data_IF_722174179214
#
_entry.id   IF_722174179214
#
_cell.length_a   1.000
_cell.length_b   1.000
_cell.length_c   1.000
_cell.angle_alpha   90.00
_cell.angle_beta   90.00
_cell.angle_gamma   90.00
#
_symmetry.space_group_name_H-M   'P 1'
#
loop_
_entity.id
_entity.type
_entity.pdbx_description
1 polymer ?
#
# COMPACT_ATOMS: atom_id res chain seq x y z
N UNK A 1 -22.55 39.09 -2.64
CA UNK A 1 -21.97 38.38 -1.62
C UNK A 1 -20.77 38.12 -2.20
N UNK A 2 -19.68 38.05 -1.54
CA UNK A 2 -18.50 37.14 -1.73
C UNK A 2 -18.97 35.46 -1.53
N UNK A 3 -18.46 34.50 -2.20
CA UNK A 3 -18.65 33.52 -2.07
C UNK A 3 -17.32 33.28 -1.13
N UNK A 4 -17.16 33.13 0.58
CA UNK A 4 -16.43 32.66 0.83
C UNK A 4 -16.08 31.11 0.84
N UNK A 5 -15.15 30.33 0.04
CA UNK A 5 -14.83 28.93 0.70
C UNK A 5 -14.95 28.78 2.36
N UNK A 6 -15.94 27.70 2.38
CA UNK A 6 -15.64 27.50 4.22
C UNK A 6 -14.17 27.05 4.67
N UNK A 7 -13.91 27.61 5.70
CA UNK A 7 -12.33 27.41 6.21
C UNK A 7 -12.42 25.61 5.88
N UNK A 8 -13.24 24.79 6.01
CA UNK A 8 -12.73 23.60 6.14
C UNK A 8 -12.66 23.17 4.61
N UNK A 9 -13.38 23.69 3.18
CA UNK A 9 -13.18 23.42 1.91
C UNK A 9 -11.51 24.10 1.68
N UNK A 10 -10.90 24.86 2.47
CA UNK A 10 -9.93 25.76 1.74
C UNK A 10 -8.61 25.40 2.35
N UNK A 11 -8.65 24.56 3.52
CA UNK A 11 -8.10 23.46 4.50
C UNK A 11 -7.56 22.20 3.26
N UNK A 12 -9.19 21.59 3.12
CA UNK A 12 -8.60 20.62 1.78
C UNK A 12 -7.89 20.76 0.92
N UNK A 13 -8.49 22.31 0.27
CA UNK A 13 -7.84 22.62 -0.95
C UNK A 13 -6.38 22.89 -0.62
N UNK A 14 -5.72 23.77 -0.36
CA UNK A 14 -4.41 23.78 0.41
C UNK A 14 -3.63 22.18 0.60
N UNK A 15 -3.99 20.92 1.38
CA UNK A 15 -3.83 20.05 1.42
C UNK A 15 -3.61 18.83 0.12
N UNK A 16 -4.72 19.52 -1.08
CA UNK A 16 -4.54 19.06 -2.12
C UNK A 16 -3.12 19.73 -3.04
N UNK A 17 -2.89 21.03 -2.98
CA UNK A 17 -1.28 21.51 -3.50
C UNK A 17 -0.24 20.74 -3.26
N UNK A 18 -0.38 20.83 -2.06
CA UNK A 18 0.87 19.78 -1.23
C UNK A 18 0.99 18.31 -1.55
N UNK A 19 1.61 17.51 -2.00
CA UNK A 19 1.70 16.19 -2.23
C UNK A 19 1.66 15.18 -1.05
N UNK A 20 0.94 15.72 0.15
CA UNK A 20 0.44 14.89 1.33
C UNK A 20 -0.61 15.08 1.71
N UNK A 21 -1.56 13.75 1.98
CA UNK A 21 -1.56 13.20 2.84
C UNK A 21 -2.84 12.17 2.44
N UNK A 22 -2.74 10.97 2.73
CA UNK A 22 -3.95 10.36 2.68
C UNK A 22 -5.11 11.17 1.98
N UNK A 23 -5.68 10.80 0.97
CA UNK A 23 -6.90 11.55 0.71
C UNK A 23 -8.40 10.91 1.13
N UNK A 24 -8.39 9.67 1.44
CA UNK A 24 -9.69 9.21 2.58
C UNK A 24 -8.69 8.79 4.10
N UNK A 25 -9.51 10.26 4.64
CA UNK A 25 -8.90 10.16 6.06
C UNK A 25 -9.77 8.88 6.92
N UNK A 26 -10.65 8.33 6.52
CA UNK A 26 -11.32 7.30 6.94
C UNK A 26 -10.79 5.91 6.81
N UNK A 27 -10.10 5.30 5.94
CA UNK A 27 -9.63 4.64 5.60
C UNK A 27 -8.23 3.88 6.36
N UNK A 28 -8.30 2.96 7.39
CA UNK A 28 -7.08 2.64 7.40
C UNK A 28 -6.61 1.48 7.11
N UNK A 29 -5.56 1.10 7.05
CA UNK A 29 -4.77 -0.35 6.64
C UNK A 29 -6.09 -1.48 7.50
N UNK A 30 -6.13 -1.48 8.54
CA UNK A 30 -7.05 -2.73 9.57
C UNK A 30 -8.29 -2.57 8.48
N UNK A 31 -9.20 -1.38 8.20
CA UNK A 31 -9.99 -1.71 7.39
C UNK A 31 -10.15 -2.62 5.84
N UNK A 32 -9.47 -2.31 5.08
CA UNK A 32 -8.91 -2.89 4.24
C UNK A 32 -8.26 -4.81 4.61
N UNK A 33 -7.34 -4.92 5.42
CA UNK A 33 -7.15 -6.43 6.06
C UNK A 33 -8.07 -6.59 6.57
N UNK A 34 -9.49 -6.31 7.19
CA UNK A 34 -10.68 -7.13 7.72
C UNK A 34 -11.75 -7.49 6.64
N UNK A 35 -11.38 -7.01 5.32
CA UNK A 35 -12.46 -7.28 4.18
C UNK A 35 -13.53 -5.95 4.03
N UNK A 36 -13.92 -5.22 4.83
CA UNK A 36 -14.50 -3.64 5.09
C UNK A 36 -14.95 -3.18 4.30
N UNK A 37 -14.16 -3.00 3.06
CA UNK A 37 -14.37 -2.06 1.82
C UNK A 37 -14.33 -2.54 0.71
N UNK A 38 -14.68 -2.13 -0.62
CA UNK A 38 -15.08 -2.48 -1.43
C UNK A 38 -14.23 -2.42 -2.79
N UNK A 39 -14.35 -2.61 -3.44
CA UNK A 39 -13.76 -1.77 -4.75
C UNK A 39 -13.85 -0.50 -5.12
N UNK A 40 -12.59 0.37 -5.43
CA UNK A 40 -11.51 -0.50 -5.46
C UNK A 40 -10.58 -0.44 -4.88
N UNK A 41 -10.49 -0.15 -3.50
CA UNK A 41 -9.96 -0.24 -1.97
C UNK A 41 -9.96 -2.01 -1.41
N UNK A 42 -10.52 -2.48 -2.23
CA UNK A 42 -10.25 -4.15 -1.39
C UNK A 42 -9.33 -4.81 -0.83
N UNK A 43 -9.20 -5.52 -0.21
CA UNK A 43 -8.19 -6.70 0.79
C UNK A 43 -7.49 -6.91 -0.68
N UNK A 44 -8.54 -7.33 -1.92
CA UNK A 44 -8.04 -8.26 -3.25
C UNK A 44 -7.72 -6.81 -4.01
N UNK A 45 -7.86 -6.26 -4.23
CA UNK A 45 -6.87 -4.99 -4.81
C UNK A 45 -5.76 -4.26 -4.25
N UNK A 46 -5.82 -4.45 -2.95
CA UNK A 46 -4.39 -3.96 -1.98
C UNK A 46 -3.63 -5.49 -2.36
N UNK A 47 -3.77 -6.06 -2.30
CA UNK A 47 -2.53 -7.40 -3.17
C UNK A 47 -1.95 -7.30 -3.80
N UNK A 48 -3.16 -6.90 -4.96
CA UNK A 48 -2.38 -7.37 -6.65
C UNK A 48 -1.21 -5.90 -6.68
N UNK A 49 -1.99 -4.71 -5.90
CA UNK A 49 -1.45 -3.43 -5.90
C UNK A 49 0.14 -4.11 -5.11
N UNK A 50 0.62 -4.42 -3.93
CA UNK A 50 1.85 -4.99 -3.39
C UNK A 50 2.20 -6.18 -4.43
N UNK A 51 1.77 -6.65 -5.05
CA UNK A 51 2.57 -7.40 -5.55
C UNK A 51 3.20 -7.17 -7.23
N UNK A 52 1.79 -6.73 -7.83
CA UNK A 52 2.32 -6.09 -9.52
C UNK A 52 2.74 -4.59 -9.72
N UNK A 53 3.01 -3.75 -8.60
CA UNK A 53 3.09 -2.34 -8.76
C UNK A 53 3.97 -1.93 -7.45
N UNK A 54 3.81 -2.38 -6.52
CA UNK A 54 4.92 -2.14 -5.00
C UNK A 54 6.17 -2.99 -5.15
N UNK A 55 5.87 -4.59 -5.99
CA UNK A 55 6.69 -5.44 -5.17
C UNK A 55 7.06 -5.75 -3.77
N UNK A 56 6.12 -5.41 -2.87
CA UNK A 56 6.13 -5.81 -1.69
C UNK A 56 5.01 -6.83 -0.87
N UNK A 57 4.76 -7.88 -1.63
CA UNK A 57 3.15 -8.67 -1.43
C UNK A 57 4.16 -9.69 -0.35
N UNK A 58 5.13 -9.48 0.01
CA UNK A 58 6.22 -10.60 1.05
C UNK A 58 5.57 -9.96 2.37
N UNK A 59 5.66 -8.77 2.58
CA UNK A 59 4.52 -7.87 4.05
C UNK A 59 3.50 -8.52 4.23
N UNK A 60 3.09 -8.41 3.38
CA UNK A 60 1.43 -9.33 3.64
C UNK A 60 1.40 -10.61 3.97
N UNK A 61 2.13 -11.45 3.11
CA UNK A 61 2.67 -12.67 3.39
C UNK A 61 2.70 -13.10 4.50
N UNK A 62 3.83 -12.22 5.51
CA UNK A 62 4.25 -12.41 6.72
C UNK A 62 3.18 -11.93 7.58
N UNK A 63 2.60 -11.12 7.40
CA UNK A 63 1.80 -10.18 8.57
C UNK A 63 0.67 -11.70 8.59
N UNK A 64 -0.27 -12.20 7.67
CA UNK A 64 -0.96 -13.25 7.87
C UNK A 64 -0.33 -14.75 8.33
N UNK A 65 0.91 -14.91 8.09
CA UNK A 65 1.95 -16.09 8.44
C UNK A 65 1.89 -16.00 10.02
N UNK A 66 2.28 -14.60 10.19
CA UNK A 66 2.43 -14.33 11.76
C UNK A 66 1.10 -14.59 12.89
N UNK A 67 0.15 -13.93 12.71
CA UNK A 67 -1.03 -14.32 12.95
C UNK A 67 -1.77 -15.69 13.09
N UNK A 68 -2.05 -16.05 11.98
CA UNK A 68 -1.75 -17.53 11.95
C UNK A 68 -1.37 -18.68 13.01
N UNK A 69 0.27 -18.30 12.52
CA UNK A 69 0.89 -18.99 13.30
C UNK A 69 0.86 -18.85 14.90
N UNK A 70 0.64 -17.36 15.30
CA UNK A 70 0.65 -17.31 16.82
C UNK A 70 -0.48 -18.06 17.47
N UNK A 71 -1.65 -17.69 16.82
CA UNK A 71 -3.22 -18.47 16.79
C UNK A 71 -3.16 -20.14 17.02
N UNK A 72 -2.35 -20.94 15.84
CA UNK A 72 -1.48 -22.33 15.99
C UNK A 72 -1.14 -22.35 17.66
N UNK A 73 -0.15 -21.50 17.54
CA UNK A 73 0.92 -22.01 18.86
C UNK A 73 0.68 -21.36 20.26
N UNK A 74 -0.64 -20.72 20.43
CA UNK A 74 -1.54 -20.72 21.51
C UNK A 74 -2.41 -21.79 22.05
N UNK A 75 -3.01 -22.35 20.60
CA UNK A 75 -4.19 -23.49 20.96
C UNK A 75 -3.17 -24.82 21.65
N UNK A 76 -1.53 -24.49 21.23
CA UNK A 76 -1.07 -26.32 22.02
C UNK A 76 -1.33 -26.40 23.43
N UNK A 77 -1.65 -27.69 23.74
CA UNK A 77 -0.96 -27.91 25.25
C UNK A 77 -0.19 -27.04 25.91
N UNK A 78 -0.15 -27.12 27.50
CA UNK A 78 0.68 -25.89 27.82
C UNK A 78 1.83 -26.75 28.03
N UNK A 79 2.20 -28.29 28.04
CA UNK A 79 3.48 -29.17 27.79
C UNK A 79 4.17 -28.61 26.95
N UNK A 80 3.70 -28.61 25.32
CA UNK A 80 4.09 -28.37 24.41
C UNK A 80 4.77 -26.76 24.08
N UNK A 81 4.09 -25.37 24.59
CA UNK A 81 4.13 -24.76 24.85
C UNK A 81 5.23 -24.13 25.85
N UNK A 82 5.41 -25.14 26.88
CA UNK A 82 6.71 -25.08 27.97
C UNK A 82 8.49 -25.73 26.84
N UNK A 83 7.69 -25.96 25.50
CA UNK A 83 9.00 -26.55 24.96
C UNK A 83 9.80 -24.96 24.81
N UNK A 84 9.12 -24.45 24.41
CA UNK A 84 9.55 -23.12 23.22
C UNK A 84 8.85 -22.11 24.25
N UNK A 85 10.17 -21.58 25.16
CA UNK A 85 10.54 -20.22 25.76
C UNK A 85 10.14 -19.09 25.45
N UNK A 86 9.45 -17.99 26.05
CA UNK A 86 9.86 -16.85 25.26
C UNK A 86 10.93 -16.16 25.41
N UNK A 87 11.73 -15.29 24.42
CA UNK A 87 12.94 -14.43 24.78
C UNK A 87 12.09 -13.55 25.77
N UNK A 88 13.99 -13.53 26.90
CA UNK A 88 13.92 -12.63 27.80
C UNK A 88 14.69 -11.10 27.66
N UNK A 89 15.10 -10.87 26.26
CA UNK A 89 15.37 -9.78 25.76
C UNK A 89 14.61 -8.74 24.61
N UNK A 90 14.27 -7.79 24.67
CA UNK A 90 13.85 -7.34 23.16
C UNK A 90 14.64 -6.81 22.10
N UNK A 91 14.29 -6.76 21.11
CA UNK A 91 15.02 -6.47 19.91
C UNK A 91 15.62 -4.72 20.55
N UNK A 92 16.67 -4.81 19.78
CA UNK A 92 17.29 -3.16 20.56
C UNK A 92 18.35 -3.05 19.59
N UNK A 93 19.10 -2.10 19.10
CA UNK A 93 21.00 -1.85 18.45
C UNK A 93 21.66 -2.27 19.15
N UNK A 94 21.57 -2.94 20.70
CA UNK A 94 22.53 -3.87 21.22
C UNK A 94 22.74 -5.60 20.57
N UNK A 95 21.50 -5.94 19.80
CA UNK A 95 21.29 -6.59 19.03
C UNK A 95 22.48 -7.22 18.14
N UNK A 96 22.94 -5.79 17.50
CA UNK A 96 23.87 -6.21 16.77
C UNK A 96 25.24 -6.90 17.48
N UNK A 97 25.36 -7.01 18.47
CA UNK A 97 26.17 -7.79 19.18
C UNK A 97 26.06 -9.18 19.39
N UNK A 98 24.93 -9.78 19.04
CA UNK A 98 24.30 -11.18 19.16
C UNK A 98 25.13 -12.22 18.51
N UNK A 99 26.08 -13.37 18.79
CA UNK A 99 27.14 -14.03 18.37
C UNK A 99 26.27 -14.77 17.33
N UNK A 100 25.96 -14.68 15.84
CA UNK A 100 25.39 -15.22 14.76
C UNK A 100 26.39 -16.51 14.25
N UNK A 101 27.93 -16.43 14.81
CA UNK A 101 28.73 -17.02 14.55
C UNK A 101 28.76 -18.77 15.35
N UNK A 102 28.35 -18.57 15.96
CA UNK A 102 27.60 -19.66 17.45
C UNK A 102 26.74 -20.59 16.44
N UNK A 103 25.95 -20.37 15.68
CA UNK A 103 25.07 -21.17 15.31
C UNK A 103 25.88 -21.76 13.69
N UNK A 104 26.58 -21.25 13.50
CA UNK A 104 27.81 -22.27 12.21
C UNK A 104 28.21 -23.56 12.93
N UNK A 105 28.46 -23.17 14.31
CA UNK A 105 29.33 -24.35 14.88
C UNK A 105 28.59 -25.35 15.38
N UNK A 106 27.50 -25.84 15.32
CA UNK A 106 26.79 -27.19 15.45
C UNK A 106 27.21 -28.09 14.62
N UNK A 107 27.88 -29.28 14.86
CA UNK A 107 28.98 -30.38 14.78
C UNK A 107 27.72 -31.17 13.99
N UNK A 108 27.70 -31.45 12.44
CA UNK A 108 27.52 -32.58 11.75
C UNK A 108 27.77 -34.04 12.41
N UNK A 109 26.81 -34.69 12.42
CA UNK A 109 27.00 -35.70 13.44
C UNK A 109 28.28 -37.12 13.21
N UNK A 110 28.67 -36.87 14.30
CA UNK A 110 29.92 -38.24 14.25
C UNK A 110 29.38 -39.40 14.28
N UNK A 111 29.20 -40.61 12.92
CA UNK A 111 29.39 -41.88 12.95
C UNK A 111 30.69 -42.16 13.56
N UNK A 112 29.66 -42.64 15.35
CA UNK A 112 30.69 -43.18 16.32
C UNK A 112 30.34 -45.29 15.48
N UNK A 113 32.24 -45.42 15.12
CA UNK A 113 31.92 -47.18 15.12
C UNK A 113 32.97 -46.74 16.33
N UNK A 114 32.58 -48.11 17.32
CA UNK A 114 33.11 -49.21 17.42
C UNK A 114 34.70 -48.99 18.82
N UNK A 115 34.24 -49.32 20.09
CA UNK A 115 35.08 -49.77 20.92
C UNK A 115 34.43 -50.28 22.25
N UNK A 116 34.03 -51.50 22.07
CA UNK A 116 33.67 -52.11 23.52
C UNK A 116 34.80 -52.46 24.58
N UNK A 117 34.67 -52.36 26.12
CA UNK A 117 34.69 -53.26 27.23
C UNK A 117 34.41 -51.84 28.45
N UNK A 118 34.37 -52.69 29.90
CA UNK A 118 33.03 -53.45 30.27
C UNK A 118 32.54 -52.49 31.83
N UNK A 119 31.71 -53.48 32.17
CA UNK A 119 30.67 -52.91 33.35
C UNK A 119 31.19 -52.41 34.79
N UNK A 120 31.51 -51.69 35.72
CA UNK A 120 31.53 -52.12 36.71
C UNK A 120 30.71 -51.09 37.25
N UNK A 121 29.84 -51.99 38.36
CA UNK A 121 28.46 -51.98 39.56
C UNK A 121 28.94 -50.12 40.22
N UNK A 122 28.05 -49.36 40.43
CA UNK A 122 27.50 -49.15 41.35
C UNK A 122 26.24 -47.98 41.14
N UNK A 123 25.28 -48.50 41.79
CA UNK A 123 23.78 -47.59 41.70
C UNK A 123 24.28 -46.31 42.91
N UNK A 124 24.09 -45.41 42.44
CA UNK A 124 23.81 -44.49 43.15
C UNK A 124 22.50 -43.42 43.09
N UNK A 125 21.71 -43.24 43.55
CA UNK A 125 20.42 -42.60 43.35
C UNK A 125 20.84 -40.75 43.49
N UNK A 126 20.36 -40.25 42.22
CA UNK A 126 20.96 -38.82 42.15
C UNK A 126 19.15 -38.05 42.04
N UNK A 127 19.68 -37.13 43.34
CA UNK A 127 18.18 -36.46 43.55
C UNK A 127 17.86 -35.76 41.80
N UNK A 128 16.16 -35.13 42.02
CA UNK A 128 16.27 -34.25 40.55
C UNK A 128 16.68 -33.08 40.09
N UNK A 129 17.56 -32.51 39.76
CA UNK A 129 18.14 -31.65 39.77
C UNK A 129 18.69 -31.82 37.73
N UNK A 130 18.34 -32.91 36.67
CA UNK A 130 18.17 -32.73 35.49
C UNK A 130 16.51 -32.35 35.30
N UNK A 131 16.23 -31.28 35.63
CA UNK A 131 15.22 -30.51 34.76
C UNK A 131 15.76 -29.18 33.57
N UNK A 132 16.96 -28.87 33.38
CA UNK A 132 17.82 -28.61 32.49
C UNK A 132 18.60 -28.96 31.30
N UNK A 133 17.70 -30.11 31.13
CA UNK A 133 18.02 -30.54 29.60
C UNK A 133 17.34 -29.65 28.55
N UNK A 134 18.42 -28.40 28.20
CA UNK A 134 18.65 -27.68 27.53
C UNK A 134 17.57 -28.06 26.36
N UNK A 135 16.34 -28.14 25.74
CA UNK A 135 15.45 -28.43 25.15
C UNK A 135 15.90 -28.33 23.94
N UNK A 136 16.58 -29.08 23.56
CA UNK A 136 17.06 -29.27 21.79
C UNK A 136 16.11 -28.75 20.75
N UNK A 137 16.63 -27.33 19.77
CA UNK A 137 15.81 -26.81 19.17
C UNK A 137 14.98 -27.84 18.20
N UNK A 138 15.36 -29.15 17.85
CA UNK A 138 15.01 -29.85 17.12
C UNK A 138 13.32 -30.55 17.41
N UNK A 139 12.84 -30.53 18.83
CA UNK A 139 11.90 -30.97 19.44
C UNK A 139 10.88 -30.34 19.87
N UNK A 140 11.01 -29.06 19.65
CA UNK A 140 10.19 -27.63 19.88
C UNK A 140 8.86 -27.98 18.58
N UNK A 141 7.23 -27.62 18.72
CA UNK A 141 6.32 -27.45 17.84
C UNK A 141 6.87 -26.39 17.12
N UNK A 142 6.57 -26.63 15.51
CA UNK A 142 6.74 -26.05 14.79
C UNK A 142 7.49 -25.62 13.75
N UNK A 143 8.54 -26.29 14.25
CA UNK A 143 10.50 -26.24 14.43
C UNK A 143 10.26 -26.10 12.60
N UNK A 144 9.38 -27.12 12.05
CA UNK A 144 10.24 -27.05 10.64
C UNK A 144 9.48 -26.02 10.18
N UNK A 145 8.44 -25.31 10.37
CA UNK A 145 8.03 -24.24 10.01
C UNK A 145 8.57 -22.76 10.08
N UNK A 146 8.70 -22.50 11.53
CA UNK A 146 9.68 -21.45 11.92
C UNK A 146 11.08 -21.55 10.76
N UNK A 147 12.06 -22.59 10.54
CA UNK A 147 12.89 -22.70 9.58
C UNK A 147 12.68 -22.55 8.37
N UNK A 148 11.59 -22.61 7.71
CA UNK A 148 11.19 -22.44 6.38
C UNK A 148 10.47 -21.05 6.55
N UNK A 149 9.92 -20.26 7.43
CA UNK A 149 9.83 -18.72 7.38
C UNK A 149 11.24 -18.03 7.98
N UNK A 150 12.32 -18.35 8.56
CA UNK A 150 13.60 -17.90 8.32
C UNK A 150 14.38 -18.19 7.14
N UNK A 151 14.30 -19.33 6.31
CA UNK A 151 14.79 -19.25 4.67
C UNK A 151 14.12 -18.29 4.28
N UNK A 152 12.59 -18.17 4.14
CA UNK A 152 11.86 -17.61 2.95
C UNK A 152 11.97 -15.90 3.52
N UNK A 153 11.96 -15.61 4.82
CA UNK A 153 11.44 -13.68 4.90
C UNK A 153 12.89 -13.26 5.33
N UNK A 154 14.39 -13.74 5.97
CA UNK A 154 15.12 -13.57 6.80
C UNK A 154 16.28 -13.66 6.11
N UNK A 155 16.55 -14.93 5.38
CA UNK A 155 17.85 -15.82 4.64
C UNK A 155 18.35 -13.89 3.41
N UNK A 156 19.70 -13.67 3.62
CA UNK A 156 20.04 -12.82 2.77
C UNK A 156 20.02 -13.78 1.26
N UNK A 157 19.57 -12.51 0.27
CA UNK A 157 19.40 -12.62 -1.25
C UNK A 157 18.03 -13.91 -1.12
N UNK A 158 16.94 -13.74 -0.04
CA UNK A 158 15.83 -14.71 -0.48
C UNK A 158 14.70 -13.72 -1.47
N UNK A 159 13.46 -14.92 -2.10
CA UNK A 159 12.87 -13.86 -3.06
C UNK A 159 12.05 -12.37 -2.19
N UNK A 160 11.94 -13.55 -1.11
CA UNK A 160 10.66 -12.91 0.04
C UNK A 160 11.38 -11.95 1.17
N UNK A 161 12.50 -11.67 1.04
CA UNK A 161 13.42 -10.96 1.78
C UNK A 161 12.61 -9.75 2.84
N UNK A 162 12.40 -9.86 3.89
CA UNK A 162 12.01 -8.68 4.55
C UNK A 162 12.41 -7.12 4.41
N UNK A 163 12.55 -6.00 4.20
CA UNK A 163 12.94 -4.90 4.31
C UNK A 163 12.65 -4.39 5.77
N UNK A 164 13.32 -4.59 6.88
CA UNK A 164 13.86 -4.61 8.34
C UNK A 164 15.00 -4.04 8.61
N UNK A 165 15.04 -3.36 9.77
CA UNK A 165 16.44 -3.13 10.26
C UNK A 165 16.97 -4.09 10.43
N UNK A 166 19.10 -3.86 10.53
CA UNK A 166 19.47 -4.98 10.57
C UNK A 166 19.65 -5.75 12.03
N UNK A 167 19.45 -5.19 12.93
CA UNK A 167 19.13 -5.77 14.58
C UNK A 167 18.49 -6.38 14.52
N UNK A 168 16.91 -6.00 14.14
CA UNK A 168 16.03 -6.48 14.07
C UNK A 168 16.05 -8.13 14.01
N UNK A 169 16.60 -8.19 12.45
CA UNK A 169 16.74 -9.31 11.93
C UNK A 169 17.89 -10.28 12.39
N UNK A 170 18.93 -9.69 12.63
CA UNK A 170 20.31 -10.44 13.79
C UNK A 170 19.36 -10.75 15.11
N UNK A 171 18.40 -10.34 15.37
CA UNK A 171 17.62 -10.72 16.82
C UNK A 171 16.71 -11.97 16.33
N UNK A 172 16.19 -11.42 15.71
CA UNK A 172 15.06 -12.63 15.31
C UNK A 172 15.89 -14.17 14.79
N UNK A 173 17.42 -13.69 13.91
CA UNK A 173 17.66 -15.29 13.02
C UNK A 173 18.30 -16.21 14.70
N UNK A 174 19.00 -14.85 15.32
CA UNK A 174 19.75 -15.19 16.29
C UNK A 174 18.62 -16.25 17.72
N UNK A 175 17.37 -15.66 17.94
CA UNK A 175 16.39 -16.09 18.76
C UNK A 175 15.80 -17.25 18.12
N UNK A 176 15.12 -17.28 17.07
CA UNK A 176 14.26 -18.26 15.98
C UNK A 176 14.88 -19.65 16.29
N UNK A 177 16.46 -19.93 15.68
CA UNK A 177 17.34 -20.69 15.82
C UNK A 177 16.97 -21.78 17.25
N UNK A 178 16.93 -20.76 18.48
CA UNK A 178 16.67 -21.41 19.48
C UNK A 178 15.43 -21.66 20.14
N UNK A 179 14.17 -20.85 20.06
CA UNK A 179 13.20 -21.30 20.72
C UNK A 179 12.07 -20.67 19.22
N UNK A 180 11.24 -21.59 19.02
CA UNK A 180 9.37 -21.67 18.40
C UNK A 180 8.59 -20.60 19.09
N UNK A 181 8.78 -19.60 20.22
CA UNK A 181 7.99 -19.02 20.57
C UNK A 181 7.85 -17.63 19.91
N UNK A 182 6.32 -17.35 19.36
CA UNK A 182 5.68 -16.27 18.46
C UNK A 182 6.01 -14.94 18.96
N UNK A 183 6.81 -14.43 20.01
CA UNK A 183 7.22 -13.72 20.48
C UNK A 183 8.30 -13.09 20.30
N UNK A 184 8.83 -13.59 19.28
CA UNK A 184 10.59 -13.93 18.81
C UNK A 184 9.91 -12.54 17.53
N UNK A 185 9.00 -13.03 16.59
CA UNK A 185 8.28 -12.05 15.39
C UNK A 185 7.70 -11.37 16.03
N UNK A 186 7.37 -10.68 17.11
CA UNK A 186 6.32 -10.18 17.58
C UNK A 186 6.57 -7.98 17.09
N UNK A 187 7.78 -8.21 17.28
CA UNK A 187 8.44 -6.77 16.95
C UNK A 187 8.43 -6.33 15.43
N UNK A 188 8.92 -7.39 14.41
CA UNK A 188 8.54 -7.72 13.36
C UNK A 188 7.74 -7.25 12.76
N UNK A 189 6.89 -8.47 12.62
CA UNK A 189 5.23 -8.14 12.57
C UNK A 189 4.44 -6.75 12.91
N UNK A 190 4.59 -5.75 13.94
CA UNK A 190 4.70 -4.74 14.07
C UNK A 190 4.88 -3.63 13.03
N UNK A 191 6.31 -3.96 12.57
CA UNK A 191 7.63 -3.28 11.90
C UNK A 191 6.96 -2.99 10.33
N UNK A 192 6.31 -4.25 10.10
CA UNK A 192 5.71 -5.07 8.86
C UNK A 192 4.26 -3.81 8.29
N UNK A 193 3.96 -4.33 9.77
CA UNK A 193 2.51 -3.72 9.46
C UNK A 193 2.19 -2.07 9.50
N UNK A 194 3.75 -1.30 10.30
CA UNK A 194 3.70 0.26 10.20
C UNK A 194 4.31 0.53 8.65
N UNK A 195 5.21 -0.55 7.92
CA UNK A 195 5.63 -0.20 6.80
C UNK A 195 4.26 -0.13 5.64
N UNK A 196 3.79 -1.36 6.01
CA UNK A 196 2.74 -1.35 4.76
C UNK A 196 1.54 -0.42 5.13
N UNK A 197 0.99 0.63 6.88
CA UNK A 197 -0.15 1.30 6.95
C UNK A 197 0.53 2.80 6.59
N UNK A 198 1.93 3.29 6.58
CA UNK A 198 2.48 4.59 6.40
C UNK A 198 3.21 4.53 5.09
N UNK A 199 3.18 3.65 4.04
CA UNK A 199 4.01 3.43 2.92
C UNK A 199 3.23 2.93 1.91
N UNK A 200 2.76 1.79 1.55
CA UNK A 200 2.22 0.91 0.96
C UNK A 200 0.36 1.80 1.40
N UNK A 201 -0.12 1.86 1.91
CA UNK A 201 -1.02 1.87 1.82
C UNK A 201 -1.67 3.44 1.54
N UNK A 202 -0.40 4.52 1.80
CA UNK A 202 -0.83 6.02 1.03
C UNK A 202 -0.33 5.67 -0.75
N UNK A 203 0.69 4.89 -1.15
CA UNK A 203 0.83 5.09 -2.72
C UNK A 203 -0.64 3.69 -2.77
N UNK A 204 -0.74 2.83 -2.47
CA UNK A 204 -1.64 2.20 -3.20
C UNK A 204 -3.38 3.42 -2.86
N UNK A 205 -3.29 3.90 -2.03
CA UNK A 205 -4.64 4.63 -2.22
C UNK A 205 -4.90 5.68 -3.13
N UNK A 206 -3.46 6.48 -3.39
CA UNK A 206 -2.88 7.45 -4.42
C UNK A 206 -3.25 6.71 -5.79
N UNK A 207 -3.34 5.64 -5.63
CA UNK A 207 -3.33 4.57 -7.52
C UNK A 207 -5.04 4.22 -7.46
N UNK A 208 -5.29 3.81 -6.24
CA UNK A 208 -6.69 3.17 -6.83
C UNK A 208 -7.95 4.31 -6.40
N UNK A 209 -7.41 5.50 -6.41
CA UNK A 209 -8.40 6.97 -6.11
C UNK A 209 -8.48 7.39 -7.59
N UNK A 210 -7.80 6.85 -8.59
CA UNK A 210 -6.96 7.57 -10.31
C UNK A 210 -8.43 6.47 -11.09
N UNK A 211 -9.05 7.35 -11.82
CA UNK A 211 -9.63 6.76 -12.51
C UNK A 211 -9.66 6.32 -13.97
N UNK A 212 -8.61 6.46 -14.53
CA UNK A 212 -8.04 7.22 -15.53
C UNK A 212 -6.05 6.75 -15.83
N UNK A 213 -6.12 6.02 -16.84
CA UNK A 213 -4.49 5.60 -17.01
C UNK A 213 -3.78 6.69 -17.31
N UNK A 214 -2.41 6.88 -17.97
CA UNK A 214 -1.49 7.80 -18.23
C UNK A 214 -2.00 8.41 -19.57
N UNK A 215 -2.68 7.86 -20.58
CA UNK A 215 -3.27 8.40 -21.90
C UNK A 215 -3.96 9.08 -21.56
N UNK A 216 -5.58 8.74 -20.51
CA UNK A 216 -6.30 10.34 -20.57
C UNK A 216 -5.70 11.06 -19.46
N UNK A 217 -4.49 10.80 -18.59
CA UNK A 217 -3.68 12.37 -17.82
C UNK A 217 -3.38 13.17 -19.11
N UNK A 218 -2.10 11.93 -20.19
CA UNK A 218 -1.75 13.17 -21.62
C UNK A 218 -3.02 14.24 -21.86
N UNK A 219 -3.96 13.17 -22.57
CA UNK A 219 -5.26 13.93 -22.88
C UNK A 219 -5.53 15.15 -22.33
N UNK A 220 -5.67 14.83 -20.94
CA UNK A 220 -6.22 15.75 -20.02
C UNK A 220 -5.46 16.82 -20.08
N UNK A 221 -3.76 16.99 -19.55
CA UNK A 221 -2.74 18.43 -20.24
C UNK A 221 -2.61 18.91 -21.44
N UNK A 222 -2.76 18.03 -22.96
CA UNK A 222 -3.09 18.23 -24.07
C UNK A 222 -4.55 19.31 -23.89
N UNK A 223 -5.40 18.62 -23.18
CA UNK A 223 -6.57 19.63 -23.80
C UNK A 223 -6.62 21.01 -22.61
N UNK A 224 -6.45 20.75 -21.44
CA UNK A 224 -5.58 22.38 -20.78
C UNK A 224 -4.85 23.23 -21.91
N UNK A 225 -3.80 22.53 -22.54
CA UNK A 225 -2.40 23.67 -23.13
C UNK A 225 -3.58 23.64 -24.12
N UNK A 226 -4.30 23.26 -24.89
CA UNK A 226 -5.09 23.78 -26.00
C UNK A 226 -6.24 24.54 -25.43
N UNK A 227 -6.43 24.74 -24.60
CA UNK A 227 -7.54 26.25 -23.37
C UNK A 227 -6.67 27.28 -23.22
N UNK A 228 -5.74 27.23 -23.15
CA UNK A 228 -4.39 28.27 -23.05
C UNK A 228 -4.06 28.59 -23.85
N UNK A 229 -4.05 27.87 -24.86
CA UNK A 229 -3.30 28.70 -26.14
C UNK A 229 -5.19 29.93 -26.70
N UNK A 230 -6.18 29.19 -26.91
CA UNK A 230 -7.17 30.07 -27.06
C UNK A 230 -7.17 31.24 -26.33
N UNK A 231 -7.29 30.95 -24.70
CA UNK A 231 -6.85 32.16 -24.25
C UNK A 231 -6.07 33.30 -24.71
N UNK A 232 -4.73 32.76 -24.98
CA UNK A 232 -3.83 33.77 -25.44
C UNK A 232 -4.12 34.38 -26.67
N UNK A 233 -4.61 33.16 -27.57
CA UNK A 233 -5.16 34.09 -28.91
C UNK A 233 -6.26 35.13 -29.16
N UNK A 234 -7.07 34.82 -27.85
CA UNK A 234 -8.40 35.18 -27.79
C UNK A 234 -7.73 36.75 -27.32
N UNK A 235 -6.93 37.30 -26.08
CA UNK A 235 -6.46 38.24 -25.68
C UNK A 235 -5.35 38.76 -26.95
N UNK A 236 -4.43 38.09 -27.61
CA UNK A 236 -4.07 38.53 -28.24
C UNK A 236 -4.61 39.33 -29.81
N UNK A 237 -5.72 38.79 -30.38
CA UNK A 237 -6.58 39.23 -31.42
C UNK A 237 -7.41 40.49 -31.01
N UNK A 238 -8.10 40.58 -29.75
CA UNK A 238 -8.65 41.59 -29.26
C UNK A 238 -8.04 42.95 -29.05
N UNK A 239 -6.73 42.26 -28.95
CA UNK A 239 -5.80 43.97 -28.69
C UNK A 239 -5.16 44.36 -29.32
N UNK A 240 -4.86 43.82 -30.57
CA UNK A 240 -4.14 43.91 -31.81
C UNK A 240 -5.54 44.52 -32.81
N UNK A 241 -6.58 44.15 -32.75
CA UNK A 241 -7.47 44.48 -33.87
C UNK A 241 -8.25 45.71 -33.28
N UNK A 242 -7.77 45.78 -31.98
CA UNK A 242 -9.19 47.12 -31.20
C UNK A 242 -10.31 46.54 -31.18
N UNK A 243 -10.43 45.62 -31.13
CA UNK A 243 -11.67 44.78 -31.10
C UNK A 243 -12.70 45.33 -30.29
N UNK A 244 -14.11 45.07 -29.56
CA UNK A 244 -14.51 45.55 -28.89
C UNK A 244 -14.43 44.76 -27.25
N UNK A 245 -14.06 45.26 -26.41
CA UNK A 245 -13.84 44.37 -24.86
C UNK A 245 -14.96 43.58 -24.95
N UNK A 246 -15.99 43.03 -25.19
CA UNK A 246 -17.27 42.02 -24.96
C UNK A 246 -16.53 40.99 -25.41
N UNK A 247 -15.60 40.81 -26.84
CA UNK A 247 -15.31 39.50 -27.41
C UNK A 247 -14.43 38.63 -26.60
N UNK A 248 -13.62 39.60 -25.42
CA UNK A 248 -13.25 39.39 -24.25
C UNK A 248 -13.78 38.46 -23.29
N UNK A 249 -15.14 38.05 -23.44
CA UNK A 249 -15.92 36.83 -22.65
C UNK A 249 -15.44 35.64 -22.92
N UNK A 250 -15.15 35.21 -24.17
CA UNK A 250 -14.72 34.10 -24.37
C UNK A 250 -13.58 34.07 -23.30
N UNK A 251 -12.82 34.41 -22.56
CA UNK A 251 -12.04 33.79 -22.09
C UNK A 251 -12.31 33.73 -21.06
N UNK A 252 -14.04 33.28 -20.37
CA UNK A 252 -14.14 32.69 -19.71
C UNK A 252 -14.01 30.92 -19.58
N UNK A 253 -14.84 30.54 -20.67
CA UNK A 253 -14.90 29.36 -20.70
C UNK A 253 -13.82 28.54 -21.51
N UNK A 254 -12.77 29.61 -22.18
CA UNK A 254 -11.52 28.75 -22.25
C UNK A 254 -10.92 28.80 -21.13
N UNK A 255 -10.70 29.20 -19.93
CA UNK A 255 -10.03 29.34 -18.93
C UNK A 255 -10.22 28.84 -18.10
N UNK A 256 -11.90 28.98 -17.47
CA UNK A 256 -12.83 27.61 -17.29
C UNK A 256 -12.31 25.78 -18.15
N UNK A 257 -12.43 25.75 -18.94
CA UNK A 257 -11.92 24.44 -20.13
C UNK A 257 -10.21 24.13 -19.07
N UNK A 258 -9.47 25.31 -19.41
CA UNK A 258 -7.73 25.44 -18.97
C UNK A 258 -7.58 24.80 -17.64
N UNK A 259 -8.21 25.27 -16.69
CA UNK A 259 -7.99 25.33 -15.17
C UNK A 259 -8.74 23.50 -14.88
N UNK A 260 -10.11 23.15 -15.48
CA UNK A 260 -10.70 22.24 -15.33
C UNK A 260 -9.86 21.21 -15.66
N UNK A 261 -9.37 20.84 -16.84
CA UNK A 261 -8.64 19.83 -17.68
C UNK A 261 -7.27 19.97 -16.82
N UNK A 262 -6.52 20.68 -16.41
CA UNK A 262 -5.19 20.54 -15.76
C UNK A 262 -5.70 20.38 -14.05
N UNK A 263 -6.66 20.34 -13.37
CA UNK A 263 -6.74 20.51 -12.44
C UNK A 263 -7.17 18.56 -12.07
N UNK A 264 -7.90 18.16 -12.62
CA UNK A 264 -8.54 16.98 -13.19
C UNK A 264 -7.45 15.84 -14.03
N UNK A 265 -6.44 16.51 -14.15
CA UNK A 265 -5.15 15.80 -14.71
C UNK A 265 -4.27 15.50 -13.90
N UNK A 266 -4.30 16.36 -13.45
CA UNK A 266 -3.43 17.05 -11.92
C UNK A 266 -3.76 15.72 -10.79
N UNK A 267 -5.56 15.70 -10.53
CA UNK A 267 -6.32 14.39 -9.70
C UNK A 267 -6.19 12.93 -10.58
N UNK A 268 -6.00 12.97 -11.86
CA UNK A 268 -5.98 11.36 -11.91
C UNK A 268 -7.07 10.85 -12.05
N UNK A 269 -8.34 12.05 -12.72
CA UNK A 269 -9.54 11.54 -12.62
C UNK A 269 -10.74 12.19 -14.04
N UNK A 270 -10.89 11.99 -14.31
CA UNK A 270 -12.30 12.11 -15.47
C UNK A 270 -13.55 12.15 -14.68
N UNK A 271 -13.48 13.28 -14.69
CA UNK A 271 -15.08 13.23 -14.08
C UNK A 271 -16.22 13.12 -14.22
N UNK A 272 -16.36 12.88 -15.82
CA UNK A 272 -17.58 12.28 -16.44
C UNK A 272 -17.34 10.79 -15.86
N UNK A 273 -16.33 9.98 -16.06
CA UNK A 273 -16.26 8.40 -15.58
C UNK A 273 -16.50 8.30 -14.05
N UNK A 274 -16.45 8.91 -13.24
CA UNK A 274 -16.82 9.50 -11.57
C UNK A 274 -17.98 9.59 -11.59
N UNK A 275 -18.79 10.29 -11.98
CA UNK A 275 -20.06 10.70 -12.32
C UNK A 275 -21.08 9.60 -12.90
N UNK A 276 -20.61 8.55 -13.14
CA UNK A 276 -20.76 7.49 -13.61
C UNK A 276 -20.72 6.43 -13.02
N UNK A 277 -19.94 6.57 -11.76
CA UNK A 277 -19.50 5.33 -10.94
C UNK A 277 -18.23 4.58 -11.81
N UNK A 278 -17.88 5.06 -12.38
CA UNK A 278 -17.02 4.18 -13.25
C UNK A 278 -15.56 4.62 -13.25
N UNK A 279 -14.47 3.57 -12.92
CA UNK A 279 -12.71 3.77 -13.45
C UNK A 279 -12.58 2.97 -14.13
N UNK A 280 -11.37 3.21 -14.74
CA UNK A 280 -10.57 2.38 -15.58
C UNK A 280 -9.52 1.41 -15.00
N UNK A 281 -9.80 0.35 -15.07
CA UNK A 281 -8.80 -0.74 -14.22
C UNK A 281 -7.57 -0.90 -14.44
N UNK A 282 -6.36 -1.03 -13.67
CA UNK A 282 -5.05 -0.73 -14.03
C UNK A 282 -5.01 -2.03 -15.09
N UNK A 283 -3.51 -2.02 -15.83
CA UNK A 283 -3.29 -3.28 -16.66
C UNK A 283 -3.47 -4.74 -15.79
N UNK A 284 -2.52 -4.59 -15.03
CA UNK A 284 -2.08 -5.88 -13.99
C UNK A 284 -3.32 -6.34 -13.10
N UNK A 285 -4.40 -5.41 -13.05
CA UNK A 285 -5.44 -6.04 -12.44
C UNK A 285 -6.45 -7.09 -13.51
N UNK A 286 -6.36 -6.30 -14.66
CA UNK A 286 -6.73 -7.02 -16.26
C UNK A 286 -6.07 -8.50 -16.49
N UNK A 287 -4.37 -8.15 -16.43
CA UNK A 287 -4.19 -9.56 -16.82
C UNK A 287 -4.48 -10.36 -15.91
N UNK A 288 -4.23 -10.23 -14.77
CA UNK A 288 -4.44 -11.17 -13.07
C UNK A 288 -5.81 -11.79 -13.77
N UNK A 289 -7.15 -10.73 -13.95
CA UNK A 289 -8.39 -11.60 -14.26
C UNK A 289 -8.64 -12.20 -15.51
N UNK A 290 -7.21 -12.11 -16.49
CA UNK A 290 -7.67 -12.88 -17.43
C UNK A 290 -6.45 -13.75 -17.31
N UNK A 291 -5.87 -14.42 -16.46
CA UNK A 291 -5.02 -15.64 -15.91
C UNK A 291 -5.72 -16.14 -15.32
N UNK A 292 -6.74 -15.70 -14.37
CA UNK A 292 -7.67 -16.45 -13.47
C UNK A 292 -8.91 -16.84 -14.24
N UNK A 293 -9.62 -16.60 -15.16
CA UNK A 293 -9.97 -16.78 -16.17
C UNK A 293 -10.03 -18.14 -16.80
N UNK A 294 -8.60 -17.94 -17.51
CA UNK A 294 -7.76 -18.99 -18.48
C UNK A 294 -7.54 -20.25 -17.42
N UNK A 295 -7.10 -20.28 -17.09
CA UNK A 295 -7.49 -21.33 -15.16
C UNK A 295 -8.40 -22.07 -14.87
N UNK A 296 -9.32 -21.27 -15.16
CA UNK A 296 -10.90 -21.84 -14.47
C UNK A 296 -11.92 -22.52 -15.70
N UNK A 297 -11.07 -21.81 -16.75
CA UNK A 297 -12.01 -22.71 -18.66
C UNK A 297 -13.63 -22.04 -18.24
N UNK A 298 -13.42 -21.08 -18.02
CA UNK A 298 -14.95 -19.96 -18.47
C UNK A 298 -15.30 -19.11 -19.79
N UNK A 299 -16.56 -19.96 -20.07
CA UNK A 299 -16.00 -19.72 -21.50
C UNK A 299 -16.17 -18.02 -21.73
N UNK A 300 -16.38 -17.23 -23.12
CA UNK A 300 -15.85 -15.83 -23.70
C UNK A 300 -16.74 -14.78 -23.04
N UNK A 301 -18.26 -15.41 -22.80
CA UNK A 301 -19.51 -14.44 -22.65
C UNK A 301 -19.07 -13.93 -20.82
N UNK A 302 -18.41 -14.81 -20.07
CA UNK A 302 -18.69 -14.75 -18.88
C UNK A 302 -17.10 -13.37 -18.66
N UNK A 303 -16.73 -13.18 -19.54
CA UNK A 303 -15.30 -12.40 -19.74
C UNK A 303 -16.05 -10.59 -19.59
N UNK A 304 -16.79 -10.99 -20.53
CA UNK A 304 -17.21 -9.46 -21.09
C UNK A 304 -18.10 -8.88 -19.64
N UNK A 305 -18.58 -9.82 -19.02
CA UNK A 305 -19.18 -9.55 -17.81
C UNK A 305 -18.52 -8.79 -16.71
N UNK A 306 -17.73 -10.12 -16.29
CA UNK A 306 -16.77 -9.48 -15.16
C UNK A 306 -16.03 -8.36 -15.55
N UNK A 307 -15.40 -8.53 -16.86
CA UNK A 307 -14.27 -6.99 -16.87
C UNK A 307 -15.49 -5.72 -16.68
N UNK A 308 -16.87 -5.90 -17.06
CA UNK A 308 -17.55 -4.80 -16.35
C UNK A 308 -17.83 -4.09 -15.50
N UNK A 309 -17.71 -5.27 -14.66
CA UNK A 309 -18.09 -5.21 -12.85
C UNK A 309 -16.94 -4.56 -12.46
N UNK A 310 -15.56 -4.72 -13.16
CA UNK A 310 -14.29 -4.31 -12.12
C UNK A 310 -14.34 -3.04 -12.58
N UNK A 311 -15.09 -2.19 -13.69
CA UNK A 311 -14.86 -1.09 -13.87
C UNK A 311 -15.76 -0.01 -12.93
N UNK A 312 -16.47 -1.10 -12.39
CA UNK A 312 -17.76 -0.02 -10.90
C UNK A 312 -16.98 -0.01 -10.17
N UNK A 313 -17.17 1.43 -9.38
CA UNK A 313 -16.78 2.19 -7.94
C UNK A 313 -17.90 1.52 -7.43
N UNK A 314 -17.24 0.40 -6.50
CA UNK A 314 -18.37 0.23 -5.38
C UNK A 314 -18.25 1.11 -3.82
N UNK A 315 -16.91 1.33 -3.83
CA UNK A 315 -17.08 1.41 -2.71
C UNK A 315 -17.39 3.17 -2.09
N UNK A 316 -17.98 3.35 -0.82
CA UNK A 316 -18.97 4.61 -0.61
C UNK A 316 -18.01 5.71 -0.35
N UNK A 317 -16.45 4.82 0.30
CA UNK A 317 -15.72 6.26 0.46
C UNK A 317 -14.41 7.14 -0.39
N UNK A 318 -14.96 5.66 -1.82
CA UNK A 318 -14.47 6.08 -3.28
C UNK A 318 -15.44 7.40 -3.96
N UNK A 319 -16.76 6.96 -4.06
CA UNK A 319 -17.82 8.24 -4.24
C UNK A 319 -17.84 8.73 -3.72
N UNK A 320 -17.68 9.08 -2.29
CA UNK A 320 -17.84 10.74 -1.55
C UNK A 320 -16.50 11.21 -2.11
N UNK A 321 -15.70 10.74 -2.06
CA UNK A 321 -14.29 11.56 -2.30
C UNK A 321 -14.43 12.09 -4.27
N UNK A 322 -14.76 11.40 -5.16
CA UNK A 322 -15.17 11.59 -6.50
C UNK A 322 -16.62 12.42 -6.61
N UNK A 323 -17.05 12.62 -5.78
CA UNK A 323 -18.04 13.68 -5.74
C UNK A 323 -17.27 15.29 -5.08
N UNK A 324 -16.79 14.60 -3.84
CA UNK A 324 -15.82 16.40 -3.40
C UNK A 324 -14.75 16.26 -4.44
N UNK A 325 -14.14 15.89 -5.11
CA UNK A 325 -13.57 16.33 -5.99
C UNK A 325 -13.90 16.23 -7.32
N UNK A 326 -14.75 16.64 -7.49
CA UNK A 326 -15.82 16.92 -9.07
C UNK A 326 -16.07 18.75 -8.46
N UNK A 327 -16.62 18.85 -7.19
CA UNK A 327 -17.29 20.22 -6.29
C UNK A 327 -16.18 20.75 -6.61
N UNK A 328 -14.84 20.54 -5.95
CA UNK A 328 -13.89 21.53 -5.69
C UNK A 328 -13.23 21.90 -6.83
N UNK A 329 -13.23 21.25 -7.93
CA UNK A 329 -12.36 20.88 -9.22
C UNK A 329 -13.49 22.05 -10.15
N UNK A 330 -14.63 22.51 -9.93
CA UNK A 330 -15.46 22.79 -10.99
C UNK A 330 -15.35 24.59 -10.04
N UNK A 331 -15.95 24.13 -8.92
CA UNK A 331 -15.44 25.70 -8.10
C UNK A 331 -14.38 26.34 -8.26
N UNK A 332 -13.21 25.85 -8.41
CA UNK A 332 -11.99 26.39 -8.32
C UNK A 332 -11.61 27.04 -10.15
N UNK A 333 -11.97 26.16 -10.37
CA UNK A 333 -12.42 26.40 -12.24
C UNK A 333 -13.53 27.79 -12.27
N UNK A 334 -14.21 27.61 -11.73
CA UNK A 334 -15.33 28.50 -11.92
C UNK A 334 -14.84 29.79 -11.58
N UNK A 335 -14.31 29.98 -10.21
CA UNK A 335 -13.94 31.27 -9.48
C UNK A 335 -12.67 31.64 -10.47
N UNK A 336 -11.72 31.07 -11.05
CA UNK A 336 -10.63 31.43 -11.40
C UNK A 336 -10.55 32.10 -12.99
N UNK A 337 -11.63 31.31 -13.53
CA UNK A 337 -12.08 31.54 -14.93
C UNK A 337 -12.93 33.01 -14.64
N UNK A 338 -13.41 33.08 -13.97
CA UNK A 338 -14.34 34.62 -13.15
C UNK A 338 -13.42 35.77 -13.23
N UNK A 339 -12.69 35.31 -11.76
CA UNK A 339 -11.40 36.29 -12.11
C UNK A 339 -10.91 36.69 -12.83
N UNK A 340 -10.05 35.76 -13.74
CA UNK A 340 -9.42 36.48 -15.09
C UNK A 340 -10.31 37.00 -15.60
N UNK A 341 -11.58 36.93 -16.14
CA UNK A 341 -12.51 37.45 -17.44
C UNK A 341 -12.66 39.03 -16.49
N UNK A 342 -13.14 39.24 -15.18
CA UNK A 342 -13.48 40.66 -15.17
C UNK A 342 -12.42 41.43 -15.14
N UNK A 343 -11.02 41.02 -14.89
CA UNK A 343 -9.72 41.74 -14.74
C UNK A 343 -9.58 42.18 -16.29
N UNK A 344 -9.46 41.00 -17.14
CA UNK A 344 -8.96 41.19 -18.38
C UNK A 344 -10.28 42.30 -19.91
N UNK A 345 -11.67 42.15 -19.37
CA UNK A 345 -12.93 42.80 -19.69
C UNK A 345 -12.68 44.49 -19.13
N UNK A 346 -12.38 44.70 -17.79
CA UNK A 346 -12.03 46.08 -17.30
C UNK A 346 -10.86 46.38 -17.95
N UNK A 347 -10.31 45.82 -18.60
CA UNK A 347 -9.14 47.05 -19.37
C UNK A 347 -9.46 47.50 -20.40
N UNK A 348 -9.73 48.66 -20.50
CA UNK A 348 -10.46 49.53 -21.95
C UNK A 348 -9.23 49.89 -22.86
N UNK A 349 -9.27 49.85 -23.94
CA UNK A 349 -8.62 49.47 -24.98
C UNK A 349 -9.39 50.47 -26.55
N UNK A 350 -10.07 50.95 -26.12
CA UNK A 350 -11.29 52.06 -27.22
C UNK A 350 -10.75 52.66 -27.64
N UNK A 351 -10.60 53.19 -28.03
CA UNK A 351 -10.03 55.10 -28.78
C UNK A 351 -10.70 55.85 -28.30
N UNK A 352 -10.42 56.97 -27.69
CA UNK A 352 -11.10 58.30 -27.42
C UNK A 352 -12.19 58.42 -28.26
#
# INVERSE_FOLDING_TARGET
>A
MPFILPPALAKTFARWFTQAQSDLQDVSLETILKGNTCQPISMREFKLFLQNKEHSAENLDFYYWFIDYSERFYQLPEHERAMSMPPTEKPSVASYALPLETLIKQPSIKSSRDSEEPPSDYCTEKEPSELLNEKDPANQPFREEVNAVLRTFFNYDSEKELNIDGYLRRYIVYHANRTTHPEVFAACHAKVYQIMEQSSLRNFLHHALQNIRYDGIVFRYSMGFFFFLCVTLTLTLTFLFHTSRWYRLFVFPCTFGCMFYVLSGRAGMCFRRALRNKRQVPLYELDQEHADLMKNQKRKTLDIESVSDMKSIIDPHVLNYNKLMFMHTFSVSALTALSLTIMVVSLTNEPE
#
